data_IF_722129501694
#
_entry.id   IF_722129501694
#
_cell.length_a   1.000
_cell.length_b   1.000
_cell.length_c   1.000
_cell.angle_alpha   90.00
_cell.angle_beta   90.00
_cell.angle_gamma   90.00
#
_symmetry.space_group_name_H-M   'P 1'
#
loop_
_entity.id
_entity.type
_entity.pdbx_description
1 polymer ?
#
# COMPACT_ATOMS: atom_id res chain seq x y z
N UNK A 1 -0.85 -4.17 8.70
CA UNK A 1 -0.61 -4.32 7.03
C UNK A 1 0.93 -4.83 7.45
N UNK A 2 1.85 -4.68 6.32
CA UNK A 2 3.11 -5.23 6.46
C UNK A 2 3.76 -4.74 5.79
N UNK A 3 5.09 -4.74 5.05
CA UNK A 3 6.28 -3.99 4.36
C UNK A 3 7.32 -4.50 4.68
N UNK A 4 8.41 -4.05 3.81
CA UNK A 4 9.75 -4.42 3.67
C UNK A 4 10.70 -3.42 3.25
N UNK A 5 11.57 -3.21 3.28
CA UNK A 5 12.85 -2.37 3.29
C UNK A 5 12.62 -1.68 1.34
N UNK A 6 12.52 -2.67 0.69
CA UNK A 6 12.12 -1.81 -0.93
C UNK A 6 11.24 -1.28 -0.87
N UNK A 7 10.20 -0.94 0.52
CA UNK A 7 9.16 0.16 -0.11
C UNK A 7 8.24 -0.81 -0.38
N UNK A 8 8.25 -1.83 -0.19
CA UNK A 8 7.03 -3.41 -0.71
C UNK A 8 5.79 -2.94 0.76
N UNK A 9 4.58 -3.20 0.31
CA UNK A 9 3.63 -3.09 0.94
C UNK A 9 2.26 -3.83 0.78
N UNK A 10 2.04 -4.40 1.90
CA UNK A 10 0.97 -5.21 1.84
C UNK A 10 -0.11 -5.48 2.68
N UNK A 11 -1.57 -5.61 2.03
CA UNK A 11 -2.56 -5.92 3.85
C UNK A 11 -4.08 -6.72 3.09
N UNK A 12 -4.89 -7.26 4.14
CA UNK A 12 -5.68 -7.70 3.68
C UNK A 12 -7.15 -6.45 4.13
N UNK A 13 -7.71 -6.16 3.98
CA UNK A 13 -9.36 -5.57 4.57
C UNK A 13 -10.54 -6.28 3.84
N UNK A 14 -11.27 -7.34 5.05
CA UNK A 14 -12.46 -7.77 4.51
C UNK A 14 -13.52 -7.06 4.88
N UNK A 15 -13.46 -6.05 5.21
CA UNK A 15 -14.67 -5.37 4.81
C UNK A 15 -15.26 -4.54 3.45
N UNK A 16 -13.73 -4.46 3.03
CA UNK A 16 -14.25 -3.98 1.20
C UNK A 16 -13.86 -5.19 0.57
N UNK A 17 -13.96 -6.80 1.08
CA UNK A 17 -13.28 -7.72 0.44
C UNK A 17 -12.12 -7.56 -1.06
N UNK A 18 -11.25 -6.52 -0.21
CA UNK A 18 -10.00 -6.25 -1.03
C UNK A 18 -8.43 -7.12 -0.03
N UNK A 19 -7.52 -7.23 -1.36
CA UNK A 19 -6.04 -7.59 -0.81
C UNK A 19 -5.26 -6.51 -1.41
N UNK A 20 -4.44 -5.98 -1.37
CA UNK A 20 -3.06 -5.07 -1.41
C UNK A 20 -2.30 -5.83 -1.43
N UNK A 21 -1.28 -5.77 -2.79
CA UNK A 21 0.36 -6.45 -2.69
C UNK A 21 0.80 -5.21 -3.73
N UNK A 22 1.90 -4.71 -3.33
CA UNK A 22 2.48 -3.53 -3.67
C UNK A 22 3.96 -3.84 -3.76
N UNK A 23 4.69 -3.69 -4.76
CA UNK A 23 5.82 -4.51 -5.07
C UNK A 23 6.85 -2.89 -5.52
N UNK A 24 7.82 -2.76 -5.31
CA UNK A 24 9.06 -1.42 -5.85
C UNK A 24 10.24 -2.13 -5.58
N UNK A 25 11.22 -1.44 -6.62
CA UNK A 25 12.62 -1.87 -6.08
C UNK A 25 13.59 -0.37 -5.63
N UNK A 26 12.72 0.29 -4.54
CA UNK A 26 12.80 1.46 -4.02
C UNK A 26 13.59 1.43 -2.75
N UNK A 27 14.67 1.81 -2.06
CA UNK A 27 14.97 1.61 -0.49
C UNK A 27 15.96 3.14 -0.14
N UNK A 28 15.92 3.18 1.23
CA UNK A 28 15.02 2.72 1.79
C UNK A 28 13.34 2.98 1.61
N UNK A 29 12.37 2.18 3.20
CA UNK A 29 11.17 2.66 2.31
C UNK A 29 10.85 3.80 3.06
N UNK A 30 12.03 4.93 4.03
CA UNK A 30 11.12 6.63 4.49
C UNK A 30 11.56 7.00 2.79
N UNK A 31 12.19 7.18 1.82
CA UNK A 31 12.75 7.72 0.60
C UNK A 31 11.47 8.72 0.69
N UNK A 32 10.22 8.40 0.29
CA UNK A 32 8.64 8.76 -0.11
C UNK A 32 7.71 8.42 0.38
N UNK A 33 6.38 8.76 0.68
CA UNK A 33 5.02 8.79 1.18
C UNK A 33 4.74 7.63 0.55
N UNK A 34 5.17 7.20 -0.10
CA UNK A 34 4.35 6.25 -1.29
C UNK A 34 3.43 4.84 -0.42
N UNK A 35 3.20 4.42 0.66
CA UNK A 35 2.18 3.69 1.62
C UNK A 35 1.45 4.15 2.10
N UNK A 36 1.61 5.57 2.41
CA UNK A 36 0.24 6.70 2.45
C UNK A 36 -0.41 6.69 1.72
N UNK A 37 0.39 7.34 0.69
CA UNK A 37 -0.61 7.48 -0.94
C UNK A 37 -1.21 6.52 -1.74
N UNK A 38 -0.48 5.39 -1.50
CA UNK A 38 -0.98 4.50 -2.36
C UNK A 38 -2.33 3.96 -1.29
N UNK A 39 -2.39 3.78 -0.03
CA UNK A 39 -3.72 3.19 0.88
C UNK A 39 -4.18 4.41 0.77
N UNK A 40 -4.54 5.84 0.65
CA UNK A 40 -5.52 6.63 0.18
C UNK A 40 -6.18 6.67 -1.52
N UNK A 41 -5.24 6.74 -2.46
CA UNK A 41 -5.34 6.15 -3.83
C UNK A 41 -6.38 5.00 -3.92
N UNK A 42 -6.17 3.84 -3.22
CA UNK A 42 -6.83 2.68 -3.27
C UNK A 42 -8.27 3.35 -3.05
N UNK A 43 -8.36 3.51 -1.22
CA UNK A 43 -9.59 3.47 -0.90
C UNK A 43 -10.94 5.04 -1.58
N UNK A 44 -9.95 5.77 -1.94
CA UNK A 44 -10.66 6.30 -2.99
C UNK A 44 -11.68 6.01 -4.09
N UNK A 45 -10.62 5.07 -4.76
CA UNK A 45 -10.89 4.20 -6.28
C UNK A 45 -12.18 3.47 -6.27
N UNK A 46 -12.39 2.92 -4.32
CA UNK A 46 -13.49 1.95 -4.41
C UNK A 46 -14.84 2.87 -4.20
N UNK A 47 -14.86 4.05 -3.89
CA UNK A 47 -16.05 5.08 -3.72
C UNK A 47 -16.88 5.36 -5.22
N UNK A 48 -17.94 4.61 -4.93
CA UNK A 48 -19.04 4.92 -6.06
C UNK A 48 -19.69 5.59 -5.55
#
# INVERSE_FOLDING_TARGET
>A
HWGGAASTFFWVDPLEDLFVVFFTQLMPSSTYPIRRELRTGIYQALVD
#
